data_IF_313805484829
#
_entry.id   IF_313805484829
#
_cell.length_a   1.000
_cell.length_b   1.000
_cell.length_c   1.000
_cell.angle_alpha   90.00
_cell.angle_beta   90.00
_cell.angle_gamma   90.00
#
_symmetry.space_group_name_H-M   'P 1'
#
loop_
_entity.id
_entity.type
_entity.pdbx_description
1 polymer ?
#
# COMPACT_ATOMS: atom_id res chain seq x y z
N UNK A 1 20.36 40.43 24.16
CA UNK A 1 20.59 38.99 25.10
C UNK A 1 19.71 38.24 24.54
N UNK A 2 20.77 37.41 23.73
CA UNK A 2 20.55 36.44 22.83
C UNK A 2 20.09 35.18 23.98
N UNK A 3 19.03 34.68 24.21
CA UNK A 3 18.50 33.55 24.52
C UNK A 3 18.91 32.23 23.75
N UNK A 4 20.47 31.59 24.08
CA UNK A 4 20.25 30.22 23.95
C UNK A 4 18.86 29.34 23.81
N UNK A 5 18.27 29.14 23.07
CA UNK A 5 17.35 27.71 23.14
C UNK A 5 17.78 26.82 23.53
N UNK A 6 18.32 25.78 24.71
CA UNK A 6 18.80 24.56 24.70
C UNK A 6 18.32 24.09 24.03
N UNK A 7 18.90 22.79 23.35
CA UNK A 7 18.47 21.96 22.61
C UNK A 7 17.38 21.13 23.26
N UNK A 8 15.72 21.08 22.39
CA UNK A 8 14.91 20.11 23.27
C UNK A 8 15.25 19.03 23.61
N UNK A 9 14.88 18.28 24.45
CA UNK A 9 14.67 17.23 25.22
C UNK A 9 13.61 16.44 24.04
N UNK A 10 13.05 17.19 23.75
CA UNK A 10 12.12 16.14 22.34
C UNK A 10 12.96 15.77 20.94
N UNK A 11 14.20 16.70 20.49
CA UNK A 11 14.81 15.98 19.73
C UNK A 11 15.39 14.62 19.70
N UNK A 12 16.19 14.40 21.16
CA UNK A 12 17.20 13.29 21.32
C UNK A 12 16.19 12.33 21.59
N UNK A 13 14.85 12.25 22.24
CA UNK A 13 13.77 11.04 22.51
C UNK A 13 13.09 10.93 20.90
N UNK A 14 13.06 11.57 20.20
CA UNK A 14 12.85 11.60 18.45
C UNK A 14 13.60 10.41 17.94
N UNK A 15 15.33 11.21 18.10
CA UNK A 15 15.90 10.06 17.75
C UNK A 15 16.34 8.80 17.78
N UNK A 16 15.79 8.88 19.41
CA UNK A 16 15.81 7.66 20.07
C UNK A 16 15.42 6.71 19.61
N UNK A 17 13.56 6.69 19.55
CA UNK A 17 12.84 6.28 18.63
C UNK A 17 12.81 5.57 17.28
N UNK A 18 13.30 6.48 16.42
CA UNK A 18 14.12 6.10 15.30
C UNK A 18 15.05 5.22 15.31
N UNK A 19 16.31 5.29 15.77
CA UNK A 19 17.24 4.23 16.20
C UNK A 19 16.19 2.89 16.57
N UNK A 20 15.56 3.29 17.54
CA UNK A 20 15.26 1.68 18.17
C UNK A 20 14.21 1.23 16.98
N UNK A 21 13.36 1.67 16.01
CA UNK A 21 12.38 1.43 15.02
C UNK A 21 13.57 0.69 13.76
N UNK A 22 14.83 1.59 13.42
CA UNK A 22 15.50 0.88 12.98
C UNK A 22 16.30 -0.49 13.45
N UNK A 23 16.90 -0.38 14.62
CA UNK A 23 17.13 -1.80 14.96
C UNK A 23 16.75 -2.78 15.04
N UNK A 24 15.02 -2.98 15.25
CA UNK A 24 13.98 -3.67 15.18
C UNK A 24 13.57 -4.24 13.60
N UNK A 25 13.70 -3.56 12.83
CA UNK A 25 14.16 -3.57 11.33
C UNK A 25 15.17 -4.53 10.85
N UNK A 26 16.20 -3.77 11.34
CA UNK A 26 17.54 -4.12 10.80
C UNK A 26 17.36 -6.06 11.74
N UNK A 27 16.87 -6.40 12.96
CA UNK A 27 17.39 -7.30 13.47
C UNK A 27 16.14 -8.46 12.63
N UNK A 28 14.70 -8.37 12.51
CA UNK A 28 13.97 -9.19 11.74
C UNK A 28 14.23 -9.27 10.69
N UNK A 29 14.91 -8.56 10.13
CA UNK A 29 15.31 -8.69 8.33
C UNK A 29 16.19 -8.87 7.43
N UNK A 30 17.62 -8.60 8.52
CA UNK A 30 18.94 -8.60 8.15
C UNK A 30 19.41 -9.93 7.22
N UNK A 31 19.06 -11.09 8.38
CA UNK A 31 18.74 -12.17 7.02
C UNK A 31 18.64 -12.92 6.70
N UNK A 32 17.18 -12.18 6.13
CA UNK A 32 16.90 -12.25 4.33
C UNK A 32 17.54 -11.50 3.02
N UNK A 33 18.98 -10.74 3.55
CA UNK A 33 19.92 -10.11 2.61
C UNK A 33 20.60 -10.55 1.54
N UNK A 34 20.76 -12.18 2.08
CA UNK A 34 21.69 -13.18 1.09
C UNK A 34 20.31 -14.17 0.81
N UNK A 35 19.11 -13.78 0.22
CA UNK A 35 18.30 -14.58 -0.26
C UNK A 35 18.18 -14.74 -1.46
N UNK A 36 18.15 -15.67 -2.53
CA UNK A 36 17.87 -15.25 -3.71
C UNK A 36 16.76 -15.31 -4.54
N UNK A 37 16.88 -14.61 -5.53
CA UNK A 37 15.70 -13.91 -6.16
C UNK A 37 14.69 -15.47 -6.45
N UNK A 38 13.05 -14.94 -6.00
CA UNK A 38 11.86 -16.44 -5.89
C UNK A 38 10.54 -15.73 -6.58
N UNK A 39 10.46 -16.61 -7.28
CA UNK A 39 9.05 -16.88 -8.30
C UNK A 39 8.90 -15.45 -8.53
N UNK A 40 7.86 -14.44 -8.50
CA UNK A 40 7.62 -13.17 -9.62
C UNK A 40 9.14 -12.30 -9.36
N UNK A 41 10.08 -12.02 -8.60
CA UNK A 41 11.58 -11.80 -8.78
C UNK A 41 12.15 -11.71 -10.35
N UNK A 42 11.81 -13.35 -10.42
CA UNK A 42 12.81 -14.17 -11.63
C UNK A 42 12.35 -13.63 -12.60
N UNK A 43 10.68 -13.16 -13.17
CA UNK A 43 9.81 -12.22 -14.03
C UNK A 43 10.09 -10.42 -14.04
N UNK A 44 10.54 -10.16 -12.90
CA UNK A 44 10.19 -8.67 -12.69
C UNK A 44 11.30 -7.96 -12.99
N UNK A 45 12.63 -8.97 -12.53
CA UNK A 45 13.94 -8.68 -12.50
C UNK A 45 14.58 -9.32 -13.10
N UNK A 46 14.88 -10.69 -12.97
CA UNK A 46 16.27 -11.57 -13.72
C UNK A 46 15.70 -12.31 -14.97
N UNK A 47 14.53 -12.12 -15.56
CA UNK A 47 14.07 -12.16 -16.82
C UNK A 47 13.87 -10.82 -17.50
N UNK A 48 13.73 -10.07 -16.62
CA UNK A 48 13.26 -8.85 -17.16
C UNK A 48 14.53 -7.49 -18.27
N UNK A 49 14.31 -7.61 -19.45
CA UNK A 49 15.26 -7.33 -20.28
C UNK A 49 15.17 -5.81 -20.51
N UNK A 50 14.37 -4.93 -19.90
CA UNK A 50 13.91 -3.45 -19.80
C UNK A 50 14.80 -3.01 -18.58
N UNK A 51 15.34 -3.72 -17.27
CA UNK A 51 15.76 -3.30 -16.41
C UNK A 51 17.19 -3.28 -16.56
N UNK A 52 17.54 -4.53 -17.63
CA UNK A 52 19.29 -4.20 -17.66
C UNK A 52 19.99 -3.84 -18.85
N UNK A 53 18.92 -2.99 -19.55
CA UNK A 53 19.61 -2.27 -21.17
C UNK A 53 19.12 -1.04 -20.47
N UNK A 54 20.12 -0.06 -21.06
CA UNK A 54 20.23 1.22 -20.77
C UNK A 54 18.93 2.36 -21.28
N UNK A 55 17.85 1.50 -21.50
CA UNK A 55 16.93 2.44 -22.15
C UNK A 55 16.63 3.47 -22.13
N UNK A 56 15.97 4.57 -22.50
CA UNK A 56 15.76 5.88 -22.33
C UNK A 56 15.09 6.08 -21.22
N UNK A 57 14.43 7.04 -20.15
CA UNK A 57 13.94 7.19 -19.15
C UNK A 57 12.60 6.86 -19.64
N UNK A 58 11.88 7.47 -20.74
CA UNK A 58 10.92 7.83 -21.53
C UNK A 58 10.43 6.77 -21.96
N UNK A 59 11.09 5.60 -22.16
CA UNK A 59 10.32 4.21 -22.28
C UNK A 59 9.69 3.65 -21.39
N UNK A 60 9.69 3.78 -20.11
CA UNK A 60 9.23 3.28 -18.74
C UNK A 60 7.95 3.62 -18.96
N UNK A 61 7.82 5.06 -19.29
CA UNK A 61 6.46 5.58 -19.28
C UNK A 61 5.52 5.55 -20.66
N UNK A 62 6.44 4.83 -21.82
CA UNK A 62 5.38 4.79 -22.98
C UNK A 62 5.19 3.90 -23.52
N UNK A 63 5.79 2.81 -22.85
CA UNK A 63 5.60 1.33 -23.21
C UNK A 63 4.92 0.24 -22.35
N UNK A 64 4.47 -0.69 -22.92
CA UNK A 64 3.00 -1.58 -22.29
C UNK A 64 4.17 -2.29 -21.44
N UNK A 65 5.00 -2.22 -20.65
CA UNK A 65 5.84 -3.30 -20.34
C UNK A 65 6.16 -2.83 -18.18
N UNK A 66 5.33 -3.86 -17.77
CA UNK A 66 6.16 -4.29 -16.57
C UNK A 66 6.63 -5.36 -16.18
N UNK A 67 6.98 -6.43 -17.01
CA UNK A 67 7.70 -7.67 -17.00
C UNK A 67 7.95 -8.68 -18.15
N UNK A 68 8.27 -9.12 -18.28
CA UNK A 68 8.95 -9.99 -19.22
C UNK A 68 7.82 -10.87 -20.37
N UNK A 69 7.15 -11.22 -18.95
CA UNK A 69 5.60 -12.36 -19.53
C UNK A 69 4.66 -12.10 -18.91
N UNK A 70 4.64 -11.23 -17.91
CA UNK A 70 3.26 -10.81 -17.31
C UNK A 70 2.29 -10.10 -18.13
N UNK A 71 0.58 -10.82 -18.21
CA UNK A 71 -0.19 -10.26 -18.61
C UNK A 71 -0.12 -8.82 -19.16
N UNK A 72 -0.53 -8.49 -20.34
CA UNK A 72 -1.04 -6.83 -20.64
C UNK A 72 -1.58 -6.23 -19.71
N UNK A 73 -1.06 -5.08 -19.21
CA UNK A 73 -2.21 -4.30 -18.05
C UNK A 73 -1.73 -3.97 -17.32
N UNK A 74 -0.20 -3.82 -16.88
CA UNK A 74 0.91 -3.65 -15.66
C UNK A 74 1.47 -1.90 -16.12
N UNK A 75 0.64 -1.47 -15.52
CA UNK A 75 1.59 0.13 -15.82
C UNK A 75 2.46 1.01 -14.34
N UNK A 76 3.43 0.10 -14.27
CA UNK A 76 4.33 0.24 -13.30
C UNK A 76 5.96 1.33 -13.76
N UNK A 77 5.92 2.49 -13.96
CA UNK A 77 7.25 2.93 -14.67
C UNK A 77 7.96 3.24 -13.24
N UNK A 78 7.79 3.53 -12.34
CA UNK A 78 8.73 3.99 -11.07
C UNK A 78 8.74 2.83 -10.25
N UNK A 79 8.24 1.62 -10.26
CA UNK A 79 9.04 0.69 -9.76
C UNK A 79 9.45 -0.06 -10.58
N UNK A 80 10.05 0.16 -12.08
CA UNK A 80 10.76 -0.09 -13.06
C UNK A 80 12.22 0.35 -13.53
N UNK A 81 11.68 1.58 -12.71
CA UNK A 81 13.13 2.56 -12.79
C UNK A 81 13.84 1.99 -11.02
N UNK A 82 13.03 1.84 -10.16
CA UNK A 82 14.19 1.29 -9.34
C UNK A 82 14.57 -0.03 -9.40
N UNK A 83 14.13 -0.56 -10.19
CA UNK A 83 14.77 -2.19 -10.54
C UNK A 83 15.93 -1.63 -10.94
N UNK A 84 15.78 -0.80 -12.12
CA UNK A 84 16.73 -0.71 -13.54
C UNK A 84 17.89 0.45 -12.93
N UNK A 85 17.74 1.03 -11.17
CA UNK A 85 18.69 1.46 -10.77
C UNK A 85 19.42 0.66 -9.74
N UNK A 86 18.83 -0.34 -9.19
CA UNK A 86 19.34 -1.57 -8.86
C UNK A 86 20.22 -2.59 -9.41
N UNK A 87 19.91 -2.43 -11.00
CA UNK A 87 20.76 -3.60 -12.40
C UNK A 87 21.85 -2.02 -12.44
N UNK A 88 21.66 -0.95 -12.31
CA UNK A 88 22.75 -0.39 -12.44
C UNK A 88 24.07 -0.49 -11.83
N UNK A 89 24.01 -0.38 -10.80
CA UNK A 89 24.51 -0.55 -9.19
C UNK A 89 25.18 -1.61 -9.15
N UNK A 90 24.58 -2.53 -8.97
CA UNK A 90 25.09 -4.14 -8.63
C UNK A 90 24.63 -5.36 -9.55
N UNK A 91 24.00 -4.81 -10.29
CA UNK A 91 23.92 -6.29 -11.97
C UNK A 91 22.83 -6.62 -10.98
N UNK A 92 22.32 -8.78 -10.91
CA UNK A 92 22.17 -9.07 -10.76
C UNK A 92 22.27 -9.70 -8.81
N UNK A 93 23.14 -9.17 -8.30
CA UNK A 93 23.20 -9.06 -6.37
C UNK A 93 22.47 -9.10 -6.35
N UNK A 94 21.67 -10.05 -5.66
CA UNK A 94 20.16 -9.71 -4.83
C UNK A 94 20.23 -8.77 -3.10
N UNK A 95 21.58 -8.75 -2.64
CA UNK A 95 21.52 -7.81 -1.87
C UNK A 95 21.43 -6.42 -1.98
N UNK A 96 21.59 -5.74 -2.87
CA UNK A 96 21.56 -4.31 -3.39
C UNK A 96 19.23 -4.18 -3.26
N UNK A 97 18.72 -5.33 -3.79
CA UNK A 97 17.64 -5.36 -3.95
C UNK A 97 16.81 -5.33 -2.80
N UNK A 98 17.24 -6.44 -1.73
CA UNK A 98 16.71 -6.64 -0.48
C UNK A 98 17.43 -5.66 0.15
N UNK A 99 18.35 -5.19 0.55
CA UNK A 99 18.96 -3.55 1.16
C UNK A 99 17.77 -2.39 0.83
N UNK A 100 17.34 -2.22 -0.79
CA UNK A 100 16.38 -1.22 -0.84
C UNK A 100 14.60 -1.59 -0.19
N UNK A 101 14.73 -2.80 -0.56
CA UNK A 101 13.40 -3.11 0.50
C UNK A 101 13.03 -3.12 1.59
N UNK A 102 14.36 -3.30 2.42
CA UNK A 102 14.68 -2.71 3.89
C UNK A 102 14.49 -1.35 4.29
N UNK A 103 15.19 -0.84 3.59
CA UNK A 103 15.29 0.98 3.66
C UNK A 103 14.00 1.51 3.72
N UNK A 104 13.07 1.06 2.28
CA UNK A 104 11.71 1.14 2.19
C UNK A 104 10.70 1.08 3.06
N UNK A 105 11.09 0.18 3.74
CA UNK A 105 10.33 -0.51 4.93
C UNK A 105 10.38 0.67 6.69
N UNK A 106 11.52 0.47 6.64
CA UNK A 106 12.25 1.61 7.61
C UNK A 106 11.77 2.67 7.15
N UNK A 107 11.36 3.43 6.02
CA UNK A 107 10.98 4.48 5.79
C UNK A 107 9.57 4.43 6.06
N UNK A 108 9.04 3.91 5.74
CA UNK A 108 7.35 3.80 5.91
C UNK A 108 7.08 3.37 7.23
N UNK A 109 8.16 2.75 8.27
CA UNK A 109 8.03 2.97 9.88
C UNK A 109 8.23 4.14 10.35
N UNK A 110 9.01 4.85 9.63
CA UNK A 110 9.44 6.48 10.53
C UNK A 110 8.18 7.44 9.98
N UNK A 111 7.81 7.18 8.47
CA UNK A 111 6.47 8.19 8.10
C UNK A 111 5.53 8.08 8.47
N UNK A 112 5.31 6.11 9.29
CA UNK A 112 3.95 6.23 9.84
C UNK A 112 3.67 6.98 11.34
N UNK A 113 4.94 6.27 11.94
CA UNK A 113 5.18 7.62 12.83
C UNK A 113 4.75 8.87 12.76
N UNK A 114 5.61 9.59 12.12
CA UNK A 114 5.50 10.52 11.86
C UNK A 114 3.81 11.04 11.18
N UNK A 115 3.47 10.22 11.05
CA UNK A 115 2.00 10.43 10.72
C UNK A 115 0.62 10.37 11.83
N UNK A 116 1.53 9.09 12.87
CA UNK A 116 0.58 9.10 13.93
C UNK A 116 0.55 10.08 15.26
N UNK A 117 2.12 11.01 15.03
CA UNK A 117 2.12 11.92 16.41
C UNK A 117 1.58 13.39 15.47
N UNK A 118 2.52 13.42 14.23
CA UNK A 118 2.17 14.62 13.69
C UNK A 118 0.28 15.26 13.04
N UNK A 119 0.27 14.60 12.05
CA UNK A 119 -1.00 14.47 11.81
C UNK A 119 -2.22 13.86 12.75
N UNK A 120 -2.32 12.44 13.05
CA UNK A 120 -3.14 12.29 13.67
C UNK A 120 -3.23 12.52 15.63
N UNK A 121 -2.35 13.29 15.62
CA UNK A 121 -1.90 13.48 17.58
C UNK A 121 -2.05 12.41 18.15
N UNK A 122 -1.75 11.46 17.88
CA UNK A 122 -1.60 10.32 18.62
C UNK A 122 -0.74 10.72 20.03
N UNK A 123 -0.86 9.90 21.25
CA UNK A 123 0.16 9.92 22.53
C UNK A 123 1.52 8.97 21.90
N UNK A 124 2.67 9.85 21.47
CA UNK A 124 3.68 8.95 21.46
C UNK A 124 4.36 7.66 21.89
N UNK A 125 3.82 7.42 22.96
CA UNK A 125 3.94 5.88 23.24
C UNK A 125 2.85 5.21 22.27
N UNK A 126 1.69 5.65 22.27
CA UNK A 126 0.79 4.68 21.18
C UNK A 126 1.44 4.65 19.87
N UNK A 127 1.66 5.79 19.44
CA UNK A 127 2.60 5.77 17.86
C UNK A 127 3.87 4.97 17.36
N UNK A 128 4.83 4.77 19.10
CA UNK A 128 5.61 4.18 19.07
C UNK A 128 5.34 2.52 18.88
N UNK A 129 4.38 2.18 20.07
CA UNK A 129 4.11 0.62 19.89
C UNK A 129 3.50 0.20 18.38
N UNK A 130 2.85 1.23 17.80
CA UNK A 130 1.96 0.85 16.81
C UNK A 130 2.72 0.26 15.69
N UNK A 131 4.34 1.77 15.36
CA UNK A 131 4.91 1.51 14.52
C UNK A 131 6.06 0.39 14.67
N UNK A 132 6.05 0.10 16.09
CA UNK A 132 7.22 -1.08 16.24
C UNK A 132 6.18 -2.62 16.17
N UNK A 133 5.01 -1.93 16.18
CA UNK A 133 4.15 -3.69 15.30
C UNK A 133 4.24 -3.84 14.42
N UNK A 134 4.20 -2.67 13.47
CA UNK A 134 4.17 -2.43 12.15
C UNK A 134 5.52 -2.76 11.57
N UNK A 135 6.28 -2.67 11.96
CA UNK A 135 7.85 -2.74 11.58
C UNK A 135 8.43 -4.11 12.28
N UNK A 136 7.69 -5.35 12.81
CA UNK A 136 8.11 -6.30 12.99
C UNK A 136 7.02 -7.23 12.72
N UNK A 137 6.34 -6.95 12.02
CA UNK A 137 4.49 -8.08 11.90
C UNK A 137 4.84 -9.44 11.12
N UNK A 138 4.71 -10.15 11.50
CA UNK A 138 4.97 -11.25 10.40
C UNK A 138 4.64 -10.96 9.31
N UNK A 139 3.42 -10.18 8.70
CA UNK A 139 2.29 -10.33 7.49
C UNK A 139 3.43 -9.32 6.60
N UNK A 140 4.50 -8.66 7.14
CA UNK A 140 5.36 -7.61 6.16
C UNK A 140 6.57 -8.45 5.41
N UNK A 141 6.51 -9.58 6.18
CA UNK A 141 7.63 -10.66 5.73
C UNK A 141 7.54 -10.90 4.58
N UNK A 142 6.73 -10.84 3.67
CA UNK A 142 6.08 -11.15 2.11
C UNK A 142 6.74 -9.61 1.31
N UNK A 143 6.01 -8.42 2.10
CA UNK A 143 6.63 -7.48 1.42
C UNK A 143 7.60 -6.79 1.41
N UNK A 144 8.78 -7.61 3.07
CA UNK A 144 10.18 -6.89 2.69
C UNK A 144 11.51 -7.92 2.27
N UNK A 145 10.87 -9.38 2.08
CA UNK A 145 11.76 -9.97 1.72
C UNK A 145 11.70 -10.42 0.08
N UNK A 146 10.46 -10.43 -0.30
CA UNK A 146 10.34 -10.46 -1.80
C UNK A 146 10.60 -9.14 -2.63
N UNK A 147 11.67 -9.11 -3.50
CA UNK A 147 12.07 -7.83 -4.30
C UNK A 147 10.60 -7.49 -4.92
N UNK A 148 10.16 -8.77 -5.76
CA UNK A 148 8.68 -8.32 -6.41
C UNK A 148 7.98 -7.15 -5.67
N UNK A 149 7.49 -7.54 -4.34
CA UNK A 149 6.79 -6.73 -3.24
C UNK A 149 7.60 -5.44 -3.17
N UNK A 150 8.37 -4.91 -3.40
CA UNK A 150 9.08 -3.66 -3.75
C UNK A 150 8.12 -2.44 -4.01
N UNK A 151 7.20 -3.04 -4.93
CA UNK A 151 5.57 -2.12 -4.92
C UNK A 151 4.85 -1.81 -4.08
N UNK A 152 4.71 -2.56 -3.23
CA UNK A 152 3.94 -2.33 -2.13
C UNK A 152 4.19 -1.39 -1.22
N UNK A 153 6.05 -1.68 -1.01
CA UNK A 153 6.79 -0.76 -0.27
C UNK A 153 6.58 0.32 -0.72
N UNK A 154 6.83 0.46 -1.97
CA UNK A 154 6.61 2.01 -2.83
C UNK A 154 5.94 2.56 -2.79
N UNK A 155 4.81 1.89 -3.01
CA UNK A 155 3.07 2.01 -3.05
C UNK A 155 2.63 2.68 -1.47
N UNK A 156 3.57 2.77 -0.64
CA UNK A 156 2.79 2.82 0.39
C UNK A 156 3.57 4.02 1.61
N UNK A 157 4.78 4.23 0.50
CA UNK A 157 5.88 5.24 1.09
C UNK A 157 4.96 6.67 0.48
N UNK A 158 5.16 6.57 -1.26
CA UNK A 158 3.90 7.55 -1.34
C UNK A 158 2.74 7.94 -0.85
N UNK A 159 1.70 7.01 -0.53
CA UNK A 159 0.19 7.20 0.20
C UNK A 159 0.89 7.83 1.45
N UNK A 160 2.22 7.38 2.60
CA UNK A 160 2.04 8.31 3.88
C UNK A 160 2.73 9.51 3.59
N UNK A 161 3.93 9.48 2.64
CA UNK A 161 4.05 11.21 1.98
C UNK A 161 3.03 12.04 1.31
N UNK A 162 2.06 11.62 0.61
CA UNK A 162 0.85 12.07 0.49
C UNK A 162 -0.62 12.28 1.85
N UNK A 163 -0.87 11.25 2.74
CA UNK A 163 -1.31 11.82 4.06
C UNK A 163 -0.83 12.72 4.68
N UNK A 164 0.66 12.90 4.73
CA UNK A 164 1.82 14.19 5.37
C UNK A 164 1.64 15.35 4.80
N UNK A 165 1.69 15.27 3.31
CA UNK A 165 1.16 16.28 2.29
C UNK A 165 0.29 17.05 2.77
N UNK A 166 -0.89 16.36 2.67
CA UNK A 166 -1.86 16.76 2.84
C UNK A 166 -2.31 17.33 3.95
N UNK A 167 -1.73 16.78 4.90
CA UNK A 167 -2.26 17.60 6.40
C UNK A 167 -1.40 18.69 7.25
N UNK A 168 -0.43 19.18 5.78
CA UNK A 168 0.22 20.31 5.43
C UNK A 168 -0.38 21.45 4.90
N UNK A 169 -1.20 20.87 4.41
CA UNK A 169 -2.30 21.85 3.29
C UNK A 169 -1.56 21.65 2.04
N UNK A 170 -0.35 21.12 1.43
CA UNK A 170 0.09 20.99 0.16
C UNK A 170 -0.76 20.32 -0.63
N UNK A 171 -1.70 21.16 -1.28
CA UNK A 171 -2.02 20.85 -2.75
C UNK A 171 -1.34 20.08 -3.59
N UNK A 172 -0.37 20.48 -3.99
CA UNK A 172 0.56 19.75 -5.27
C UNK A 172 1.58 18.89 -4.76
N UNK A 173 2.05 19.26 -3.54
CA UNK A 173 2.79 17.75 -2.66
C UNK A 173 2.04 16.39 -2.66
N UNK A 174 0.32 17.14 -1.94
CA UNK A 174 -0.18 15.32 -2.17
C UNK A 174 -0.62 15.14 -3.44
N UNK A 175 -0.81 16.24 -4.58
CA UNK A 175 -1.07 15.51 -5.88
C UNK A 175 0.51 14.95 -6.98
N UNK A 176 1.16 15.07 -6.37
CA UNK A 176 2.67 14.61 -6.81
C UNK A 176 2.89 13.52 -6.12
N UNK A 177 3.09 12.91 -4.92
CA UNK A 177 2.54 11.73 -4.05
C UNK A 177 1.81 10.86 -4.63
N UNK A 178 0.52 10.84 -4.93
CA UNK A 178 -0.81 10.65 -5.46
C UNK A 178 -0.35 10.03 -7.14
N UNK A 179 0.07 10.95 -8.08
CA UNK A 179 0.96 10.87 -9.21
C UNK A 179 1.73 9.51 -9.05
N UNK A 180 2.95 9.81 -8.24
CA UNK A 180 3.95 8.93 -7.92
C UNK A 180 3.46 7.19 -7.48
N UNK A 181 2.56 7.03 -6.92
CA UNK A 181 1.80 6.27 -6.35
C UNK A 181 0.78 5.06 -7.35
N UNK A 182 0.27 5.99 -7.78
CA UNK A 182 -0.31 5.52 -9.53
C UNK A 182 0.70 4.77 -10.47
N UNK A 183 1.62 5.32 -10.66
CA UNK A 183 2.95 5.01 -11.34
C UNK A 183 3.86 3.87 -10.37
N UNK A 184 3.64 3.42 -9.58
CA UNK A 184 3.97 2.41 -8.70
C UNK A 184 3.07 1.41 -8.93
N UNK A 185 2.30 1.48 -7.95
CA UNK A 185 1.06 0.27 -7.81
C UNK A 185 -0.48 1.24 -7.50
N UNK A 186 -1.35 -0.20 -8.51
CA UNK A 186 -3.26 0.71 -8.78
C UNK A 186 -3.48 0.59 -7.19
N UNK A 187 -3.04 0.46 -6.03
CA UNK A 187 -3.77 0.56 -4.59
C UNK A 187 -3.91 2.21 -4.44
N UNK A 188 -2.83 2.74 -5.03
CA UNK A 188 -3.05 3.84 -4.72
C UNK A 188 -3.88 4.81 -4.71
N UNK A 189 -4.68 4.44 -6.01
CA UNK A 189 -6.34 5.05 -6.25
C UNK A 189 -7.02 5.15 -4.65
N UNK A 190 -6.49 4.34 -4.10
CA UNK A 190 -7.12 4.42 -2.69
C UNK A 190 -7.23 5.91 -1.74
N UNK A 191 -5.64 6.44 -2.15
CA UNK A 191 -5.58 7.53 -1.12
C UNK A 191 -6.68 9.05 -1.22
N UNK A 192 -7.15 9.37 -2.37
CA UNK A 192 -8.03 10.32 -2.33
C UNK A 192 -9.18 10.22 -1.40
N UNK A 193 -9.91 9.15 -1.31
CA UNK A 193 -10.58 8.38 -0.62
C UNK A 193 -9.95 8.30 0.65
N UNK A 194 -9.08 7.73 1.14
CA UNK A 194 -7.99 7.65 2.39
C UNK A 194 -7.92 9.04 3.12
N UNK A 195 -7.61 10.04 2.29
CA UNK A 195 -7.77 11.50 2.89
C UNK A 195 -8.99 11.91 3.21
N UNK A 196 -9.77 11.83 2.57
CA UNK A 196 -11.35 12.01 3.07
C UNK A 196 -11.70 11.47 4.01
N UNK A 197 -11.39 9.88 4.42
CA UNK A 197 -11.77 9.34 5.26
C UNK A 197 -11.10 9.96 6.73
N UNK A 198 -9.86 9.93 6.23
CA UNK A 198 -8.96 10.96 7.54
C UNK A 198 -9.46 12.08 8.23
N UNK A 199 -9.76 13.22 7.47
CA UNK A 199 -10.04 14.15 8.14
C UNK A 199 -11.48 14.02 8.43
N UNK A 200 -12.15 13.55 7.68
CA UNK A 200 -13.70 13.12 8.50
C UNK A 200 -13.51 12.13 9.86
N UNK A 201 -12.73 11.46 9.67
CA UNK A 201 -12.84 10.68 11.07
C UNK A 201 -12.49 11.53 12.22
N UNK A 202 -11.35 12.23 12.02
CA UNK A 202 -10.85 13.59 12.72
C UNK A 202 -11.94 14.87 13.44
N UNK A 203 -12.45 15.49 11.73
CA UNK A 203 -13.28 16.55 12.17
C UNK A 203 -14.39 16.21 12.64
N UNK A 204 -15.00 14.94 12.16
CA UNK A 204 -16.61 14.52 12.40
C UNK A 204 -17.47 15.46 11.69
N UNK A 205 -17.05 15.96 10.47
CA UNK A 205 -17.90 17.07 9.73
C UNK A 205 -17.68 16.51 8.15
N UNK A 206 -18.43 16.82 7.45
CA UNK A 206 -17.94 16.25 5.87
C UNK A 206 -18.06 18.05 4.94
N UNK A 207 -16.74 18.13 5.16
CA UNK A 207 -16.30 19.54 4.61
C UNK A 207 -15.77 18.77 3.41
N UNK A 208 -17.08 19.06 2.40
CA UNK A 208 -16.82 18.64 0.67
C UNK A 208 -16.63 19.72 0.22
N UNK A 209 -16.67 21.43 0.11
CA UNK A 209 -15.89 21.72 -0.35
C UNK A 209 -14.34 21.87 -0.50
N UNK A 210 -13.79 21.73 0.89
CA UNK A 210 -12.62 21.97 1.73
C UNK A 210 -11.87 20.22 0.83
N UNK A 211 -12.43 19.28 0.84
CA UNK A 211 -12.03 18.38 -0.10
C UNK A 211 -12.08 18.44 -1.44
N UNK A 212 -13.10 18.61 -2.04
CA UNK A 212 -13.02 19.24 -3.80
C UNK A 212 -11.50 20.31 -3.71
N UNK A 213 -11.94 21.75 -3.01
CA UNK A 213 -10.55 22.63 -3.25
C UNK A 213 -9.08 21.68 -3.03
N UNK A 214 -8.86 20.99 -2.55
CA UNK A 214 -7.33 20.23 -1.73
C UNK A 214 -7.39 19.02 -2.62
N UNK A 215 -8.33 18.60 -3.46
CA UNK A 215 -8.12 16.89 -3.94
C UNK A 215 -8.07 16.97 -5.72
N UNK A 216 -9.19 18.00 -6.12
CA UNK A 216 -9.12 18.31 -7.22
C UNK A 216 -7.44 17.90 -8.22
N UNK A 217 -6.70 18.22 -7.90
CA UNK A 217 -5.33 17.73 -8.92
C UNK A 217 -5.04 16.18 -8.70
N UNK A 218 -5.69 15.47 -7.94
CA UNK A 218 -5.53 14.24 -7.80
C UNK A 218 -6.62 13.84 -8.49
N UNK A 219 -7.76 14.21 -8.31
CA UNK A 219 -8.83 13.67 -9.67
C UNK A 219 -8.41 13.68 -11.36
N UNK A 220 -7.72 14.91 -11.56
CA UNK A 220 -7.02 15.06 -13.12
C UNK A 220 -6.01 14.34 -13.43
N UNK A 221 -5.40 14.10 -12.43
CA UNK A 221 -3.72 13.03 -12.05
C UNK A 221 -4.73 11.67 -12.38
N UNK A 222 -5.85 11.00 -11.64
CA UNK A 222 -6.91 9.77 -12.05
C UNK A 222 -6.79 10.28 -13.19
N UNK A 223 -7.83 11.06 -13.69
CA UNK A 223 -8.39 11.26 -15.56
C UNK A 223 -7.31 10.90 -15.95
N UNK A 224 -6.00 11.22 -16.22
CA UNK A 224 -4.56 11.33 -16.98
C UNK A 224 -4.17 9.93 -17.23
N UNK A 225 -4.29 9.22 -15.64
CA UNK A 225 -3.52 8.39 -15.48
C UNK A 225 -4.52 6.98 -16.53
N UNK A 226 -5.88 7.19 -16.25
CA UNK A 226 -6.45 6.37 -16.68
C UNK A 226 -7.07 6.18 -17.82
N UNK A 227 -7.36 7.58 -18.90
CA UNK A 227 -7.27 7.90 -20.41
C UNK A 227 -5.41 7.11 -20.82
N UNK A 228 -4.42 7.89 -19.62
CA UNK A 228 -3.09 7.41 -20.53
C UNK A 228 -2.55 5.24 -20.67
N UNK A 229 -3.61 4.87 -19.50
CA UNK A 229 -3.72 3.19 -19.93
C UNK A 229 -4.51 2.22 -20.66
N UNK A 230 -5.70 3.45 -20.81
CA UNK A 230 -6.69 3.14 -22.25
C UNK A 230 -5.67 3.20 -23.40
N UNK A 231 -4.98 4.58 -23.53
CA UNK A 231 -4.15 4.70 -24.67
C UNK A 231 -3.34 3.59 -25.01
N UNK A 232 -3.04 3.21 -23.74
CA UNK A 232 -1.48 1.78 -23.81
C UNK A 232 -2.20 0.38 -23.98
N UNK A 233 -2.98 0.15 -23.26
CA UNK A 233 -3.58 -1.26 -23.23
C UNK A 233 -5.30 -1.17 -24.17
N UNK A 234 -5.79 -0.64 -24.49
CA UNK A 234 -6.70 -0.74 -25.04
C UNK A 234 -7.95 -0.82 -23.88
N UNK A 235 -8.15 -0.89 -22.40
CA UNK A 235 -8.66 -1.30 -21.42
C UNK A 235 -7.79 -0.81 -20.34
N UNK A 236 -9.09 -0.52 -19.62
CA UNK A 236 -9.20 0.77 -18.23
C UNK A 236 -8.60 -0.69 -17.08
N UNK A 237 -8.88 -2.03 -17.10
CA UNK A 237 -8.73 -2.95 -16.17
C UNK A 237 -8.60 -4.06 -17.33
N UNK A 238 -7.45 -4.73 -16.03
CA UNK A 238 -7.07 -6.33 -17.13
C UNK A 238 -8.89 -6.71 -17.50
N UNK A 239 -8.93 -7.86 -18.34
CA UNK A 239 -9.86 -8.01 -18.41
C UNK A 239 -10.62 -9.05 -17.04
N UNK A 240 -11.53 -9.19 -16.52
CA UNK A 240 -11.92 -10.23 -15.87
C UNK A 240 -12.50 -11.93 -16.39
N UNK A 241 -11.88 -12.61 -15.84
CA UNK A 241 -11.71 -14.53 -16.25
C UNK A 241 -13.39 -14.17 -16.36
N UNK A 242 -13.95 -14.97 -17.42
CA UNK A 242 -15.61 -14.97 -17.11
C UNK A 242 -16.37 -15.56 -16.01
N UNK A 243 -16.21 -15.06 -14.67
CA UNK A 243 -16.96 -15.51 -13.84
C UNK A 243 -17.65 -14.60 -13.37
N UNK A 244 -18.95 -15.23 -13.05
CA UNK A 244 -20.07 -14.54 -12.32
C UNK A 244 -19.74 -13.58 -10.96
N UNK A 245 -20.10 -11.97 -11.49
CA UNK A 245 -19.45 -11.18 -10.28
C UNK A 245 -19.59 -11.66 -8.83
N UNK A 246 -20.86 -12.09 -8.35
CA UNK A 246 -21.30 -12.37 -7.33
C UNK A 246 -20.14 -13.42 -6.72
N UNK A 247 -19.91 -14.31 -7.57
CA UNK A 247 -19.10 -15.34 -7.26
C UNK A 247 -17.71 -14.59 -6.61
N UNK A 248 -17.61 -13.95 -6.95
CA UNK A 248 -16.60 -12.80 -6.52
C UNK A 248 -16.03 -12.34 -5.68
N UNK A 249 -17.26 -11.58 -5.22
CA UNK A 249 -17.74 -10.65 -4.50
C UNK A 249 -17.86 -11.77 -2.78
N UNK A 250 -18.61 -13.16 -3.02
CA UNK A 250 -18.30 -13.94 -1.91
C UNK A 250 -16.96 -14.20 -1.51
N UNK A 251 -15.84 -14.50 -2.25
CA UNK A 251 -14.22 -14.64 -2.07
C UNK A 251 -13.28 -13.16 -1.61
N UNK A 252 -14.16 -12.47 -2.58
CA UNK A 252 -13.53 -10.94 -1.56
C UNK A 252 -13.89 -10.71 -0.48
N UNK A 253 -15.35 -10.41 0.09
CA UNK A 253 -15.86 -10.50 1.31
C UNK A 253 -14.85 -11.45 2.24
N UNK A 254 -14.71 -12.94 1.50
CA UNK A 254 -14.14 -13.94 2.56
C UNK A 254 -12.42 -13.60 3.02
N UNK A 255 -11.63 -13.08 1.84
CA UNK A 255 -10.02 -12.68 1.90
C UNK A 255 -10.18 -11.97 2.97
N UNK A 256 -11.27 -10.82 3.26
CA UNK A 256 -11.08 -9.52 3.93
C UNK A 256 -10.48 -9.79 6.04
N UNK A 257 -11.68 -11.12 6.59
CA UNK A 257 -11.85 -11.73 7.22
C UNK A 257 -10.38 -12.92 7.48
N UNK A 258 -9.99 -13.55 6.19
CA UNK A 258 -8.53 -14.02 6.39
C UNK A 258 -7.63 -12.98 6.78
N UNK A 259 -7.30 -11.68 6.10
CA UNK A 259 -6.18 -10.56 6.30
C UNK A 259 -6.58 -10.39 8.36
N UNK A 260 -7.73 -10.07 8.50
CA UNK A 260 -7.89 -9.95 9.69
C UNK A 260 -7.51 -10.94 10.93
N UNK A 261 -7.77 -12.31 10.14
CA UNK A 261 -7.42 -13.29 11.47
C UNK A 261 -5.61 -13.40 11.05
N UNK A 262 -5.00 -13.19 9.50
CA UNK A 262 -3.78 -13.16 9.38
C UNK A 262 -2.73 -12.11 10.66
N UNK A 263 -3.47 -10.79 10.68
CA UNK A 263 -3.40 -10.19 11.18
C UNK A 263 -2.98 -10.12 12.88
N UNK A 264 -4.16 -10.78 13.32
CA UNK A 264 -4.25 -11.07 14.90
C UNK A 264 -3.63 -12.06 15.08
N UNK A 265 -3.50 -13.04 14.48
CA UNK A 265 -2.52 -14.22 14.30
C UNK A 265 -1.77 -15.02 13.24
N UNK A 266 -1.07 -14.71 13.17
CA UNK A 266 0.07 -14.84 11.67
C UNK A 266 0.69 -15.96 11.82
N UNK A 267 -0.44 -17.13 11.24
CA UNK A 267 0.09 -18.19 11.92
C UNK A 267 -0.37 -18.85 10.39
N UNK A 268 0.22 -19.84 9.54
CA UNK A 268 0.04 -20.40 8.72
C UNK A 268 0.17 -19.26 6.91
N UNK A 269 1.49 -18.87 7.13
CA UNK A 269 1.82 -17.82 6.43
C UNK A 269 2.55 -18.00 5.13
N UNK A 270 1.86 -18.06 3.93
CA UNK A 270 1.89 -19.22 2.71
C UNK A 270 1.86 -17.53 1.71
N UNK A 271 2.84 -17.70 0.93
CA UNK A 271 3.20 -16.75 -0.49
C UNK A 271 1.94 -16.78 -1.38
N UNK A 272 0.78 -18.06 -1.16
CA UNK A 272 -0.29 -17.51 -2.51
C UNK A 272 -1.10 -18.87 -1.42
N UNK A 273 -2.15 -18.38 -1.53
CA UNK A 273 -3.56 -18.91 -0.82
C UNK A 273 -4.97 -19.42 -1.43
N UNK A 274 -5.28 -20.23 -1.86
CA UNK A 274 -5.91 -20.88 -2.57
C UNK A 274 -7.02 -20.63 -1.39
N UNK A 275 -8.60 -19.67 -2.16
CA UNK A 275 -9.65 -19.71 -1.48
C UNK A 275 -10.61 -20.79 -2.29
N UNK A 276 -12.11 -21.25 -1.52
CA UNK A 276 -12.76 -22.30 -2.17
C UNK A 276 -13.44 -21.22 -2.22
N UNK A 277 -13.85 -21.40 -3.81
CA UNK A 277 -15.03 -20.80 -4.63
C UNK A 277 -16.22 -21.16 -3.95
N UNK A 278 -17.48 -20.70 -3.47
CA UNK A 278 -18.49 -21.13 -3.17
C UNK A 278 -19.27 -21.59 -4.73
N UNK A 279 -20.24 -22.18 -4.74
CA UNK A 279 -20.46 -22.96 -6.40
C UNK A 279 -21.99 -22.20 -6.65
N UNK A 280 -22.71 -21.85 -5.52
CA UNK A 280 -23.60 -21.73 -5.56
C UNK A 280 -24.21 -19.99 -4.51
N UNK A 281 -25.15 -19.34 -4.49
CA UNK A 281 -25.93 -18.09 -3.83
C UNK A 281 -26.62 -18.51 -2.16
N UNK A 282 -26.75 -20.03 -2.35
CA UNK A 282 -27.21 -20.64 -1.47
C UNK A 282 -26.25 -21.20 -0.22
N UNK A 283 -24.70 -21.54 -0.52
CA UNK A 283 -23.93 -21.51 0.21
C UNK A 283 -23.62 -20.39 1.32
N UNK A 284 -23.52 -20.85 2.68
CA UNK A 284 -23.28 -20.39 4.07
C UNK A 284 -21.82 -19.52 3.78
N UNK A 285 -21.09 -20.74 2.74
CA UNK A 285 -19.43 -19.94 2.67
C UNK A 285 -19.77 -19.19 1.71
N UNK A 286 -20.38 -18.63 1.23
CA UNK A 286 -20.85 -17.35 0.15
C UNK A 286 -21.54 -16.12 0.97
N UNK A 287 -22.48 -16.12 1.53
CA UNK A 287 -23.21 -14.84 2.32
C UNK A 287 -22.66 -14.74 3.53
N UNK A 288 -21.95 -15.80 4.64
CA UNK A 288 -21.65 -15.55 5.68
C UNK A 288 -20.41 -14.36 5.27
N UNK A 289 -19.51 -14.33 4.97
CA UNK A 289 -18.72 -13.74 4.48
C UNK A 289 -19.17 -12.01 4.01
N UNK A 290 -19.97 -11.71 3.15
CA UNK A 290 -20.87 -10.65 2.85
C UNK A 290 -21.43 -10.26 3.76
N UNK A 291 -22.36 -10.70 4.63
CA UNK A 291 -22.90 -10.44 6.04
C UNK A 291 -21.94 -9.73 6.60
N UNK A 292 -21.07 -10.59 7.51
CA UNK A 292 -19.77 -9.88 7.91
C UNK A 292 -19.04 -8.85 7.98
N UNK A 293 -19.09 -8.83 6.27
CA UNK A 293 -17.96 -7.62 6.04
C UNK A 293 -19.41 -6.32 5.84
N UNK A 294 -20.44 -6.41 5.53
CA UNK A 294 -21.17 -5.40 5.51
C UNK A 294 -21.41 -4.74 7.01
N UNK A 295 -21.49 -6.38 7.85
CA UNK A 295 -21.44 -5.60 9.39
C UNK A 295 -20.09 -4.86 9.43
N UNK A 296 -18.92 -5.29 9.37
CA UNK A 296 -17.83 -4.24 9.50
C UNK A 296 -18.27 -2.82 9.13
N UNK A 297 -18.67 -2.64 8.02
CA UNK A 297 -18.60 -1.01 7.69
C UNK A 297 -20.01 -0.09 8.12
N UNK A 298 -20.61 -1.63 8.75
CA UNK A 298 -22.11 -0.85 9.75
C UNK A 298 -21.29 -0.55 11.24
N UNK A 299 -20.14 -1.18 11.81
CA UNK A 299 -19.61 -0.75 12.98
C UNK A 299 -18.63 0.49 12.73
N UNK A 300 -18.22 0.70 11.59
CA UNK A 300 -17.46 1.32 10.98
C UNK A 300 -18.46 3.13 10.81
N UNK A 301 -19.60 2.62 10.39
CA UNK A 301 -20.49 3.67 10.37
C UNK A 301 -21.20 4.25 11.71
N UNK A 302 -21.61 3.50 12.62
CA UNK A 302 -22.13 3.69 13.88
C UNK A 302 -21.40 4.28 14.91
N UNK A 303 -19.73 3.63 14.81
CA UNK A 303 -19.18 4.44 14.99
C UNK A 303 -18.56 5.83 14.99
N UNK A 304 -18.65 6.18 13.75
CA UNK A 304 -18.81 7.71 13.13
C UNK A 304 -20.09 8.44 13.63
N UNK A 305 -21.18 7.81 13.72
CA UNK A 305 -22.50 9.00 14.06
C UNK A 305 -22.70 8.64 15.50
N UNK A 306 -21.73 7.82 16.55
CA UNK A 306 -21.69 7.90 17.81
C UNK A 306 -20.94 9.15 18.16
N UNK A 307 -19.61 9.31 17.66
CA UNK A 307 -18.26 9.65 17.74
C UNK A 307 -17.51 9.14 18.65
N UNK A 308 -17.45 7.71 19.22
CA UNK A 308 -16.80 6.71 20.21
C UNK A 308 -15.96 6.00 18.81
N UNK A 309 -14.46 5.70 19.78
CA UNK A 309 -13.32 4.99 19.40
C UNK A 309 -13.06 5.67 18.37
N UNK A 310 -12.41 6.71 18.02
CA UNK A 310 -11.92 7.93 16.56
C UNK A 310 -10.89 6.49 16.26
N UNK A 311 -10.09 6.24 17.08
CA UNK A 311 -8.50 5.83 16.27
C UNK A 311 -9.19 4.23 15.50
N UNK A 312 -9.93 3.24 16.25
CA UNK A 312 -10.83 2.28 15.96
C UNK A 312 -11.38 2.47 14.47
N UNK A 313 -11.76 3.50 14.45
CA UNK A 313 -13.43 3.87 13.26
C UNK A 313 -11.85 4.50 12.03
N UNK A 314 -11.20 5.17 12.68
CA UNK A 314 -10.23 5.52 11.42
C UNK A 314 -9.20 4.22 10.67
N UNK A 315 -9.02 3.11 11.73
CA UNK A 315 -8.71 2.16 11.51
C UNK A 315 -8.82 1.16 10.68
N UNK A 316 -10.23 1.06 11.20
CA UNK A 316 -10.96 -0.08 10.53
C UNK A 316 -11.44 0.07 8.88
N UNK A 317 -11.71 1.90 9.25
CA UNK A 317 -11.88 2.38 7.91
C UNK A 317 -10.93 3.01 6.53
N UNK A 318 -10.12 2.88 7.33
CA UNK A 318 -8.42 2.56 6.55
C UNK A 318 -8.39 1.44 5.65
N UNK A 319 -8.48 0.48 6.85
CA UNK A 319 -8.39 -0.79 6.45
C UNK A 319 -9.21 -1.58 5.37
N UNK A 320 -10.27 -1.39 5.35
CA UNK A 320 -11.42 -1.43 4.73
C UNK A 320 -11.33 -0.86 2.77
N UNK A 321 -11.08 0.39 3.18
CA UNK A 321 -11.24 1.33 1.85
C UNK A 321 -9.97 1.13 1.01
N UNK A 322 -8.73 0.70 1.62
CA UNK A 322 -7.18 0.25 1.34
C UNK A 322 -7.65 -1.11 0.46
N UNK A 323 -8.55 -2.17 0.77
CA UNK A 323 -8.68 -3.37 0.48
C UNK A 323 -9.68 -3.28 -1.01
N UNK A 324 -10.44 -2.36 -0.91
CA UNK A 324 -11.16 -2.47 -2.40
C UNK A 324 -11.00 -2.27 -3.43
N UNK A 325 -9.65 -1.81 -3.92
CA UNK A 325 -9.30 -1.77 -5.21
C UNK A 325 -8.74 -4.05 -5.67
N UNK A 326 -8.48 -4.08 -4.14
CA UNK A 326 -8.26 -5.45 -4.60
C UNK A 326 -9.21 -6.42 -4.80
N UNK A 327 -10.31 -6.14 -4.07
CA UNK A 327 -11.79 -6.77 -3.74
C UNK A 327 -12.45 -6.65 -5.92
N UNK A 328 -11.91 -5.67 -6.37
CA UNK A 328 -12.19 -5.50 -7.69
C UNK A 328 -11.33 -5.82 -8.77
N UNK A 329 -9.85 -6.25 -8.37
CA UNK A 329 -8.98 -6.70 -9.10
C UNK A 329 -8.41 -8.02 -8.83
N UNK A 330 -8.70 -8.27 -7.50
CA UNK A 330 -8.18 -9.84 -7.32
C UNK A 330 -9.27 -11.12 -7.53
N UNK A 331 -10.00 -10.78 -7.82
CA UNK A 331 -11.30 -11.61 -8.88
C UNK A 331 -10.89 -12.01 -10.20
N UNK A 332 -9.71 -11.46 -10.75
CA UNK A 332 -8.53 -11.22 -11.85
C UNK A 332 -7.53 -12.75 -11.91
N UNK A 333 -7.37 -13.67 -10.58
CA UNK A 333 -6.66 -14.52 -10.78
C UNK A 333 -6.38 -15.26 -10.15
N UNK A 334 -7.82 -16.15 -10.23
CA UNK A 334 -7.48 -17.69 -9.51
C UNK A 334 -7.64 -18.58 -11.05
N UNK A 335 -6.69 -19.44 -10.62
CA UNK A 335 -6.65 -20.44 -12.15
C UNK A 335 -7.74 -20.80 -12.54
N UNK A 336 -8.19 -21.03 -13.54
CA UNK A 336 -9.10 -21.67 -13.90
C UNK A 336 -9.03 -23.36 -13.53
N UNK A 337 -10.13 -24.38 -12.78
CA UNK A 337 -9.56 -25.45 -12.56
C UNK A 337 -9.03 -26.51 -13.67
#
# INVERSE_FOLDING_TARGET
MNRHRAPSTDGHREVGVALLLAAAVWVVYAGSLTSPFLFDDLHVVVHNAYIKQCVSLARFFTAAFSSANIAPGMFRPLLLLSYACNYATGGLNPVGYHLVNLWLHLLNTLLLYLLMTRALRQPRGIAWLACLLFAVHPLNSQAVIHISSRSALLATTWMLLGCLAYHRASVWLTAAAFGAGLMTKEIAITLPALLIWMDWARTGRADWRGWMRRLWPCLVLLAIYLGWRHHLYGVVTAPLPARDWWLNLGVSCRAVFVYLRLWLAPSDLCLARELAVPSTLTEMAWWLPVVGYAALWGVVALSMLRRRAPAITLGLGWFLIALLPSHLIATLHLPAP
#
